data_IF_413492683478
#
_entry.id   IF_413492683478
#
_cell.length_a   1.000
_cell.length_b   1.000
_cell.length_c   1.000
_cell.angle_alpha   90.00
_cell.angle_beta   90.00
_cell.angle_gamma   90.00
#
_symmetry.space_group_name_H-M   'P 1'
#
loop_
_entity.id
_entity.type
_entity.pdbx_description
1 polymer ?
#
# COMPACT_ATOMS: atom_id res chain seq x y z
N UNK A 1 18.38 -0.31 -11.50
CA UNK A 1 17.55 1.41 -10.97
C UNK A 1 16.68 2.53 -12.80
N UNK A 2 17.81 2.64 -13.59
CA UNK A 2 17.54 3.82 -14.80
C UNK A 2 16.20 3.08 -15.26
N UNK A 3 15.91 1.76 -15.20
CA UNK A 3 14.51 0.99 -16.14
C UNK A 3 13.36 1.42 -15.68
N UNK A 4 13.85 1.39 -14.78
CA UNK A 4 12.31 1.58 -13.64
C UNK A 4 11.70 2.49 -13.88
N UNK A 5 12.90 3.95 -13.70
CA UNK A 5 12.44 5.33 -13.76
C UNK A 5 11.57 5.58 -15.41
N UNK A 6 12.62 5.01 -16.00
CA UNK A 6 12.64 5.37 -17.61
C UNK A 6 10.79 4.59 -18.03
N UNK A 7 10.53 3.88 -17.51
CA UNK A 7 8.97 3.42 -17.65
C UNK A 7 7.96 4.09 -16.46
N UNK A 8 8.60 4.89 -15.83
CA UNK A 8 7.46 5.73 -14.80
C UNK A 8 7.24 6.97 -15.85
N UNK A 9 8.38 7.11 -16.00
CA UNK A 9 8.18 8.51 -16.82
C UNK A 9 7.58 8.25 -18.21
N UNK A 10 8.15 7.20 -19.28
CA UNK A 10 7.25 7.00 -20.37
C UNK A 10 5.61 6.30 -20.10
N UNK A 11 5.17 5.95 -19.20
CA UNK A 11 3.65 5.96 -18.36
C UNK A 11 3.16 7.59 -18.27
N UNK A 12 3.48 8.20 -17.41
CA UNK A 12 3.27 9.35 -17.86
C UNK A 12 3.62 10.31 -18.65
N UNK A 13 4.24 10.32 -19.59
CA UNK A 13 4.38 11.19 -20.95
C UNK A 13 3.17 9.97 -21.57
N UNK A 14 2.70 8.96 -21.58
CA UNK A 14 1.37 8.39 -22.20
C UNK A 14 0.28 9.26 -22.03
N UNK A 15 0.16 9.07 -20.45
CA UNK A 15 -1.08 9.52 -19.32
C UNK A 15 -1.16 10.81 -20.38
N UNK A 16 -0.32 12.22 -19.94
CA UNK A 16 0.30 13.31 -20.39
C UNK A 16 -0.32 13.64 -21.67
N UNK A 17 -0.12 12.89 -22.92
CA UNK A 17 -0.32 13.12 -24.28
C UNK A 17 -1.80 12.51 -24.00
N UNK A 18 -2.27 11.49 -23.48
CA UNK A 18 -3.55 11.21 -23.92
C UNK A 18 -4.65 12.43 -23.04
N UNK A 19 -4.24 12.84 -21.78
CA UNK A 19 -5.08 13.88 -21.22
C UNK A 19 -4.85 15.52 -22.07
N UNK A 20 -3.67 15.62 -22.86
CA UNK A 20 -3.71 16.94 -23.59
C UNK A 20 -4.56 16.94 -24.92
N UNK A 21 -4.54 15.54 -25.44
CA UNK A 21 -5.32 15.41 -26.60
C UNK A 21 -6.90 15.36 -25.85
N UNK A 22 -7.20 15.08 -24.64
CA UNK A 22 -8.88 15.29 -24.40
C UNK A 22 -9.25 16.99 -23.99
N UNK A 23 -8.15 17.21 -23.53
CA UNK A 23 -8.26 18.66 -23.27
C UNK A 23 -8.47 19.59 -24.82
N UNK A 24 -7.65 18.97 -26.32
CA UNK A 24 -7.35 19.74 -27.29
C UNK A 24 -8.79 19.53 -27.46
N UNK A 25 -9.77 18.28 -27.46
CA UNK A 25 -11.00 18.23 -28.19
C UNK A 25 -11.91 19.00 -27.32
N UNK A 26 -12.08 18.82 -25.89
CA UNK A 26 -13.19 19.20 -25.10
C UNK A 26 -13.17 21.09 -25.45
N UNK A 27 -11.84 21.44 -26.08
CA UNK A 27 -11.75 23.16 -26.35
C UNK A 27 -11.94 23.70 -27.48
N UNK A 28 -12.82 22.54 -28.06
CA UNK A 28 -13.63 22.94 -29.74
C UNK A 28 -14.18 24.29 -29.57
N UNK A 29 -15.51 23.99 -28.35
CA UNK A 29 -16.15 25.26 -28.99
C UNK A 29 -15.71 26.69 -28.32
N UNK A 30 -14.63 26.67 -27.52
CA UNK A 30 -14.04 27.91 -27.28
C UNK A 30 -12.89 28.44 -27.93
N UNK A 31 -11.68 27.58 -29.00
CA UNK A 31 -10.77 27.77 -29.71
C UNK A 31 -10.15 27.05 -30.48
N UNK A 32 -10.43 28.06 -31.75
CA UNK A 32 -9.80 27.38 -32.91
C UNK A 32 -8.43 28.03 -33.33
N UNK A 33 -7.76 26.72 -33.19
CA UNK A 33 -6.47 26.76 -33.48
C UNK A 33 -5.87 27.42 -34.71
N UNK A 34 -5.83 28.93 -34.48
CA UNK A 34 -4.86 29.43 -35.86
C UNK A 34 -3.23 29.38 -36.04
N UNK A 35 -2.96 28.12 -35.18
CA UNK A 35 -1.21 27.90 -35.36
C UNK A 35 -0.76 26.88 -34.45
N UNK A 36 -0.33 26.16 -35.13
CA UNK A 36 -0.28 24.94 -34.61
C UNK A 36 1.03 24.88 -32.98
N UNK A 37 1.69 26.23 -32.98
CA UNK A 37 1.98 26.13 -31.52
C UNK A 37 1.37 26.04 -30.37
N UNK A 38 0.45 26.32 -30.45
CA UNK A 38 -0.61 26.24 -29.36
C UNK A 38 -0.91 24.36 -28.85
N UNK A 39 -1.65 23.75 -30.06
CA UNK A 39 -1.85 22.25 -29.53
C UNK A 39 0.08 21.80 -29.25
N UNK A 40 0.83 22.15 -29.95
CA UNK A 40 2.34 21.51 -29.49
C UNK A 40 2.27 21.51 -28.36
N UNK A 41 2.49 22.79 -27.87
CA UNK A 41 2.43 23.05 -26.41
C UNK A 41 1.90 22.56 -24.98
N UNK A 42 0.86 22.56 -25.55
CA UNK A 42 -0.37 21.80 -25.12
C UNK A 42 0.11 20.05 -24.85
N UNK A 43 0.41 19.68 -25.85
CA UNK A 43 0.73 18.55 -25.75
C UNK A 43 2.34 18.00 -25.51
N UNK A 44 2.96 18.80 -25.22
CA UNK A 44 4.46 18.91 -24.78
C UNK A 44 4.26 19.48 -23.17
N UNK A 45 4.05 20.39 -22.91
CA UNK A 45 3.87 20.75 -21.87
C UNK A 45 3.15 19.74 -20.71
N UNK A 46 1.54 19.25 -21.18
CA UNK A 46 0.85 18.52 -20.54
C UNK A 46 2.22 16.89 -20.45
N UNK A 47 2.32 16.79 -21.67
CA UNK A 47 3.01 15.49 -20.93
C UNK A 47 4.40 15.03 -20.41
N UNK A 48 5.14 16.30 -20.26
CA UNK A 48 6.52 16.65 -19.38
C UNK A 48 5.58 16.85 -17.95
N UNK A 49 4.73 17.74 -18.10
CA UNK A 49 4.00 17.89 -16.57
C UNK A 49 3.40 16.77 -15.97
N UNK A 50 2.69 16.01 -16.74
CA UNK A 50 2.26 14.35 -16.05
C UNK A 50 3.35 13.40 -16.06
N UNK A 51 4.54 13.52 -16.88
CA UNK A 51 5.50 12.60 -16.76
C UNK A 51 6.61 12.83 -15.47
N UNK A 52 6.73 14.20 -15.07
CA UNK A 52 7.43 14.89 -13.82
C UNK A 52 6.12 14.55 -12.66
N UNK A 53 5.19 14.54 -12.73
CA UNK A 53 4.13 14.39 -12.12
C UNK A 53 4.29 12.42 -11.28
N UNK A 54 4.37 11.59 -12.26
CA UNK A 54 4.55 10.48 -12.44
C UNK A 54 5.82 10.16 -11.74
N UNK A 55 6.84 10.43 -11.31
CA UNK A 55 8.45 10.68 -10.42
C UNK A 55 7.76 10.66 -9.26
N UNK A 56 6.90 12.04 -9.30
CA UNK A 56 6.90 12.33 -7.17
C UNK A 56 5.21 11.53 -6.37
N UNK A 57 4.30 11.07 -7.51
CA UNK A 57 3.15 10.50 -7.05
C UNK A 57 3.28 9.14 -7.54
N UNK A 58 3.59 8.01 -7.57
CA UNK A 58 4.24 7.22 -8.79
C UNK A 58 2.47 6.06 -8.55
N UNK A 59 2.02 6.30 -6.97
CA UNK A 59 1.06 5.23 -6.90
C UNK A 59 -0.34 5.68 -7.29
N UNK A 60 -0.59 7.01 -6.80
CA UNK A 60 -2.15 6.96 -7.59
C UNK A 60 -1.90 8.22 -9.29
N UNK A 61 -0.94 8.20 -9.70
CA UNK A 61 -0.79 8.71 -11.09
C UNK A 61 -0.49 6.88 -11.88
N UNK A 62 0.08 5.85 -11.34
CA UNK A 62 -0.21 4.64 -12.53
C UNK A 62 -1.15 4.05 -12.36
N UNK A 63 -2.06 3.99 -11.31
CA UNK A 63 -3.98 3.57 -11.34
C UNK A 63 -4.30 4.82 -12.63
N UNK A 64 -4.44 6.07 -12.33
CA UNK A 64 -4.77 6.67 -13.08
C UNK A 64 -4.84 6.58 -14.70
N UNK A 65 -3.12 6.30 -15.08
CA UNK A 65 -2.75 6.31 -16.59
C UNK A 65 -3.27 4.67 -16.46
N UNK A 66 -3.36 3.90 -16.23
CA UNK A 66 -3.96 2.20 -16.62
C UNK A 66 -5.29 2.43 -16.73
N UNK A 67 -6.11 3.49 -16.04
CA UNK A 67 -7.68 3.39 -15.90
C UNK A 67 -7.88 4.72 -17.31
N UNK A 68 -7.02 5.69 -17.78
CA UNK A 68 -7.38 6.41 -18.59
C UNK A 68 -6.61 5.86 -20.19
N UNK A 69 -5.67 5.06 -19.86
CA UNK A 69 -5.46 4.23 -21.15
C UNK A 69 -6.09 3.06 -21.88
N UNK A 70 -6.55 2.29 -20.70
CA UNK A 70 -7.90 1.19 -20.61
C UNK A 70 -9.24 1.88 -21.10
N UNK A 71 -9.28 3.32 -21.13
CA UNK A 71 -10.68 3.78 -21.25
C UNK A 71 -10.76 4.16 -22.97
N UNK A 72 -9.30 4.39 -23.05
CA UNK A 72 -8.48 4.99 -24.31
C UNK A 72 -8.54 4.49 -25.14
N UNK A 73 -8.36 2.87 -24.89
CA UNK A 73 -8.72 1.99 -25.74
C UNK A 73 -10.04 1.44 -26.21
N UNK A 74 -10.62 1.38 -25.53
CA UNK A 74 -12.39 1.23 -25.46
C UNK A 74 -12.19 2.37 -26.08
N UNK A 75 -12.63 3.87 -26.18
CA UNK A 75 -13.11 5.03 -26.97
C UNK A 75 -12.59 4.79 -27.89
N UNK A 76 -11.50 4.34 -28.88
CA UNK A 76 -10.53 4.21 -29.87
C UNK A 76 -11.89 2.75 -30.74
N UNK A 77 -11.97 1.83 -29.79
CA UNK A 77 -12.92 0.69 -30.55
C UNK A 77 -14.52 1.05 -30.70
N UNK A 78 -14.92 2.13 -29.68
CA UNK A 78 -16.37 2.75 -30.32
C UNK A 78 -16.14 3.82 -31.18
N UNK A 79 -15.24 4.36 -31.34
CA UNK A 79 -15.01 5.07 -32.23
C UNK A 79 -15.15 4.51 -33.76
N UNK A 80 -14.05 3.80 -33.73
CA UNK A 80 -13.86 3.05 -35.21
C UNK A 80 -15.39 2.14 -35.38
N UNK A 81 -15.63 1.58 -34.30
CA UNK A 81 -17.37 1.07 -34.79
C UNK A 81 -18.29 2.39 -35.63
N UNK A 82 -18.27 3.46 -34.61
CA UNK A 82 -19.59 4.09 -34.82
C UNK A 82 -19.40 5.44 -36.04
N UNK A 83 -17.95 5.34 -36.19
CA UNK A 83 -17.54 6.34 -37.44
C UNK A 83 -16.34 6.18 -38.11
N UNK A 84 -15.43 5.05 -38.22
CA UNK A 84 -14.26 4.67 -38.75
C UNK A 84 -13.46 5.31 -38.42
N UNK A 85 -13.09 5.67 -37.20
CA UNK A 85 -12.03 6.88 -36.46
C UNK A 85 -11.64 8.21 -37.03
N UNK A 86 -13.18 8.78 -37.21
CA UNK A 86 -13.57 10.07 -37.47
C UNK A 86 -13.20 10.83 -36.57
N UNK A 87 -13.08 10.70 -35.30
CA UNK A 87 -13.06 11.40 -34.39
C UNK A 87 -10.82 11.38 -34.20
N UNK A 88 -10.44 10.63 -34.46
CA UNK A 88 -8.74 10.28 -34.19
C UNK A 88 -8.35 11.11 -35.98
N UNK A 89 -9.14 11.28 -36.71
CA UNK A 89 -8.50 12.35 -37.96
C UNK A 89 -8.72 13.50 -37.02
N UNK A 90 -10.04 13.65 -36.99
CA UNK A 90 -10.34 15.25 -36.40
C UNK A 90 -9.11 15.75 -35.93
N UNK A 91 -8.78 15.01 -34.26
CA UNK A 91 -7.18 15.20 -33.82
C UNK A 91 -6.34 15.48 -34.86
N UNK A 92 -5.60 14.78 -35.26
CA UNK A 92 -4.55 15.01 -36.63
C UNK A 92 -4.48 16.12 -37.06
N UNK A 93 -6.07 16.49 -37.98
CA UNK A 93 -6.11 17.78 -38.53
C UNK A 93 -6.43 19.25 -37.59
N UNK A 94 -6.72 18.93 -36.20
CA UNK A 94 -6.45 19.85 -35.33
C UNK A 94 -5.40 20.32 -34.23
N UNK A 95 -4.45 19.22 -34.58
CA UNK A 95 -3.21 19.42 -34.33
C UNK A 95 -2.37 20.11 -35.54
N UNK A 96 -2.90 20.10 -36.74
CA UNK A 96 -1.93 20.57 -37.94
C UNK A 96 -2.20 21.98 -38.32
N UNK A 97 -3.31 22.80 -37.43
CA UNK A 97 -4.56 23.76 -37.00
C UNK A 97 -5.01 23.76 -38.37
N UNK A 98 -5.22 22.94 -39.13
CA UNK A 98 -5.98 23.07 -40.44
C UNK A 98 -8.05 23.07 -39.39
N UNK A 99 -8.62 23.89 -40.88
CA UNK A 99 -9.63 24.41 -39.82
C UNK A 99 -10.84 23.17 -39.95
N UNK A 100 -11.66 22.81 -39.06
CA UNK A 100 -12.03 21.27 -39.06
C UNK A 100 -13.75 21.65 -38.69
N UNK A 101 -13.99 20.80 -39.57
CA UNK A 101 -16.23 20.91 -39.35
C UNK A 101 -16.37 20.68 -38.39
N UNK A 102 -17.67 21.21 -37.70
CA UNK A 102 -18.13 21.44 -36.09
C UNK A 102 -18.25 20.01 -35.85
N UNK A 103 -18.37 19.36 -34.59
CA UNK A 103 -18.30 17.76 -34.68
C UNK A 103 -19.56 17.32 -33.88
N UNK A 104 -20.41 16.36 -35.10
CA UNK A 104 -21.57 15.57 -34.73
C UNK A 104 -22.27 15.72 -33.07
N UNK A 105 -23.44 15.33 -33.02
CA UNK A 105 -23.35 14.99 -31.59
C UNK A 105 -23.03 13.40 -30.97
N UNK A 106 -22.68 12.54 -32.32
CA UNK A 106 -22.49 11.31 -31.90
C UNK A 106 -21.15 11.22 -31.53
N UNK A 107 -20.22 12.29 -32.21
CA UNK A 107 -18.91 12.40 -31.39
C UNK A 107 -18.53 12.89 -30.34
N UNK A 108 -19.44 14.08 -29.87
CA UNK A 108 -19.69 14.52 -29.02
C UNK A 108 -19.78 13.73 -27.31
N UNK A 109 -20.57 12.09 -27.61
CA UNK A 109 -20.56 11.56 -26.89
C UNK A 109 -20.03 10.73 -26.90
N UNK A 110 -18.93 10.17 -28.09
CA UNK A 110 -17.87 9.24 -28.33
C UNK A 110 -16.90 10.53 -26.59
N UNK A 111 -16.78 11.31 -27.15
CA UNK A 111 -15.82 11.92 -26.17
C UNK A 111 -16.17 12.36 -24.61
N UNK A 112 -17.66 11.94 -24.30
CA UNK A 112 -18.09 12.16 -23.05
C UNK A 112 -17.63 10.62 -22.47
N UNK A 113 -17.77 9.69 -23.70
CA UNK A 113 -17.69 8.35 -23.02
C UNK A 113 -16.40 7.88 -22.34
N UNK A 114 -15.27 8.77 -22.73
CA UNK A 114 -13.84 8.63 -22.38
C UNK A 114 -13.82 9.23 -21.02
N UNK A 115 -13.71 9.69 -20.62
CA UNK A 115 -13.97 10.08 -18.66
C UNK A 115 -14.48 9.40 -18.42
N UNK A 116 -16.01 8.97 -18.44
CA UNK A 116 -16.42 8.54 -18.26
C UNK A 116 -16.16 6.94 -17.74
N UNK A 117 -15.76 6.07 -18.41
CA UNK A 117 -14.70 4.98 -18.50
C UNK A 117 -14.17 5.16 -17.94
N UNK A 118 -12.52 6.45 -17.67
CA UNK A 118 -11.84 5.99 -17.09
C UNK A 118 -11.99 6.27 -15.41
N UNK A 119 -13.26 7.31 -15.23
CA UNK A 119 -13.95 7.36 -13.90
C UNK A 119 -14.36 6.36 -13.26
N UNK A 120 -14.85 5.61 -13.77
CA UNK A 120 -15.17 4.08 -13.47
C UNK A 120 -14.45 3.12 -13.12
N UNK A 121 -13.15 3.51 -14.18
CA UNK A 121 -12.01 2.35 -13.69
C UNK A 121 -10.96 2.92 -12.58
N UNK A 122 -11.09 4.27 -12.48
CA UNK A 122 -10.51 4.78 -10.92
C UNK A 122 -11.29 4.26 -10.21
N UNK A 123 -12.41 4.57 -9.99
CA UNK A 123 -13.47 4.16 -9.02
C UNK A 123 -13.37 2.58 -8.81
N UNK A 124 -13.29 1.91 -9.82
CA UNK A 124 -13.08 0.41 -8.99
C UNK A 124 -11.83 -0.25 -8.99
N UNK A 125 -10.87 0.65 -9.26
CA UNK A 125 -9.40 0.24 -8.72
C UNK A 125 -9.21 0.88 -7.62
N UNK A 126 -9.82 2.38 -7.13
CA UNK A 126 -10.20 2.63 -5.66
C UNK A 126 -10.62 1.80 -5.01
N UNK A 127 -11.62 1.25 -4.79
CA UNK A 127 -12.67 0.48 -4.34
C UNK A 127 -11.69 -0.77 -3.69
N UNK A 128 -11.22 -1.55 -5.34
CA UNK A 128 -10.29 -2.70 -4.91
C UNK A 128 -8.41 -2.34 -4.17
N UNK A 129 -8.38 -1.68 -4.43
CA UNK A 129 -7.09 -1.01 -3.60
C UNK A 129 -7.50 -0.72 -2.39
N UNK A 130 -8.66 0.36 -1.85
CA UNK A 130 -8.79 0.63 -0.35
C UNK A 130 -9.37 -1.07 0.50
N UNK A 131 -9.90 -1.86 -0.15
CA UNK A 131 -10.36 -3.23 0.33
C UNK A 131 -8.58 -4.01 0.73
N UNK A 132 -7.59 -3.47 0.35
CA UNK A 132 -6.37 -4.00 0.20
C UNK A 132 -5.04 -3.27 0.56
N UNK A 133 -5.61 -2.54 1.91
CA UNK A 133 -4.28 -1.85 2.40
C UNK A 133 -3.55 -2.16 3.70
N UNK A 134 -3.55 -3.87 3.80
CA UNK A 134 -2.60 -4.55 4.34
C UNK A 134 -1.56 -4.80 4.52
N UNK A 135 -1.63 -4.09 2.79
CA UNK A 135 0.39 -4.61 2.42
C UNK A 135 1.02 -3.01 2.36
N UNK A 136 0.48 -2.11 2.46
CA UNK A 136 1.42 -0.99 2.66
C UNK A 136 1.63 -0.55 4.24
N UNK A 137 0.93 -1.01 4.66
CA UNK A 137 1.46 -0.63 6.36
C UNK A 137 2.54 -2.08 6.15
N UNK A 138 2.92 -3.27 5.44
CA UNK A 138 3.64 -3.96 5.55
C UNK A 138 5.17 -3.85 5.05
N UNK A 139 4.70 -3.41 3.75
CA UNK A 139 6.24 -2.29 3.44
C UNK A 139 6.94 -1.26 3.98
N UNK A 140 5.84 -0.55 5.12
CA UNK A 140 6.40 0.26 5.83
C UNK A 140 7.04 -0.34 7.14
N UNK A 141 6.08 -1.42 7.59
CA UNK A 141 6.52 -2.01 8.58
C UNK A 141 7.72 -2.94 9.13
N UNK A 142 7.98 -3.67 7.75
CA UNK A 142 9.16 -4.12 7.23
C UNK A 142 10.39 -3.25 7.36
N UNK A 143 10.19 -2.30 6.26
CA UNK A 143 11.00 -1.04 6.78
C UNK A 143 11.61 -0.37 8.21
N UNK A 144 10.44 -0.08 9.09
CA UNK A 144 10.44 0.35 10.27
C UNK A 144 10.90 -0.76 11.42
N UNK A 145 10.75 -2.05 11.11
CA UNK A 145 10.93 -3.65 11.59
C UNK A 145 12.76 -3.51 11.29
N UNK A 146 13.30 -3.24 10.44
CA UNK A 146 14.96 -3.42 9.54
C UNK A 146 15.52 -2.26 10.53
N UNK A 147 14.69 -1.25 10.65
CA UNK A 147 15.33 0.32 11.57
C UNK A 147 15.69 0.22 12.90
N UNK A 148 14.54 -0.64 13.82
CA UNK A 148 14.54 -1.16 14.86
C UNK A 148 15.50 -2.04 15.42
N UNK A 149 15.80 -3.09 14.45
CA UNK A 149 16.96 -4.28 14.34
C UNK A 149 18.38 -3.58 13.86
N UNK A 150 18.10 -2.75 13.45
CA UNK A 150 20.07 -1.54 13.60
C UNK A 150 19.56 -0.99 14.62
N UNK A 151 18.73 0.01 14.73
CA UNK A 151 19.12 0.22 16.25
C UNK A 151 19.46 -0.82 17.29
N UNK A 152 18.93 -1.58 17.79
CA UNK A 152 18.95 -2.57 18.68
C UNK A 152 20.15 -2.98 18.75
N UNK A 153 20.90 -3.62 17.12
CA UNK A 153 22.21 -4.09 17.08
C UNK A 153 23.07 -2.60 17.66
N UNK A 154 23.64 -1.62 17.09
CA UNK A 154 24.02 -0.65 17.68
C UNK A 154 24.14 -0.15 18.96
N UNK A 155 22.63 -1.10 19.87
CA UNK A 155 22.70 -0.86 21.37
C UNK A 155 23.19 -1.67 21.76
N UNK A 156 24.05 -2.94 21.28
CA UNK A 156 24.58 -4.10 21.91
C UNK A 156 25.79 -3.96 21.49
N UNK A 157 26.16 -3.56 20.53
CA UNK A 157 27.79 -3.26 20.38
C UNK A 157 28.19 -2.10 21.39
N UNK A 158 27.19 -0.85 21.67
CA UNK A 158 27.76 -0.19 22.48
C UNK A 158 28.08 -0.72 24.04
N UNK A 159 26.89 -1.58 24.23
CA UNK A 159 26.66 -2.36 25.38
C UNK A 159 28.06 -3.48 25.20
N UNK A 160 28.63 -4.16 24.56
CA UNK A 160 29.79 -4.95 24.28
C UNK A 160 31.11 -3.99 24.81
N UNK A 161 31.38 -3.23 23.92
CA UNK A 161 32.36 -2.02 24.33
C UNK A 161 32.31 -1.61 25.69
N UNK A 162 31.35 -1.52 26.07
CA UNK A 162 31.20 -1.16 27.88
C UNK A 162 31.39 -1.98 28.74
N UNK A 163 31.34 -3.91 28.24
CA UNK A 163 31.19 -4.89 28.66
C UNK A 163 33.27 -5.16 28.39
N UNK A 164 33.71 -4.78 27.51
CA UNK A 164 35.22 -4.93 27.42
C UNK A 164 36.04 -3.91 28.28
N UNK A 165 35.72 -3.17 27.90
CA UNK A 165 36.01 -2.21 28.95
C UNK A 165 36.37 -2.24 30.40
N UNK A 166 35.29 -3.36 31.20
CA UNK A 166 35.55 -3.60 32.73
C UNK A 166 36.74 -4.28 32.64
N UNK A 167 37.11 -3.85 33.77
CA UNK A 167 38.61 -4.70 33.99
C UNK A 167 38.02 -6.29 34.95
N UNK A 168 38.90 -7.66 34.42
CA UNK A 168 38.40 -8.87 34.99
C UNK A 168 38.14 -8.96 36.48
N UNK A 169 37.23 -9.10 37.13
CA UNK A 169 37.73 -9.43 38.65
C UNK A 169 38.26 -10.51 38.73
N UNK A 170 39.49 -10.18 40.28
CA UNK A 170 40.82 -10.80 40.41
C UNK A 170 39.93 -11.84 40.77
N UNK A 171 40.62 -13.07 41.00
CA UNK A 171 39.98 -14.02 41.39
C UNK A 171 40.46 -14.06 43.26
N UNK A 172 39.44 -14.41 44.47
CA UNK A 172 39.59 -14.72 45.66
C UNK A 172 39.83 -15.39 46.09
N UNK A 173 41.47 -15.73 46.71
CA UNK A 173 42.34 -16.54 47.33
C UNK A 173 41.92 -16.36 48.93
N UNK A 174 42.05 -17.76 49.17
CA UNK A 174 42.03 -17.28 51.26
C UNK A 174 43.59 -17.38 51.26
N UNK A 175 43.51 -17.25 53.08
CA UNK A 175 43.12 -18.11 53.80
C UNK A 175 42.98 -17.72 55.42
N UNK A 176 42.49 -18.35 56.21
CA UNK A 176 41.88 -17.98 57.43
C UNK A 176 42.46 -17.70 58.24
N UNK A 177 41.83 -16.88 59.30
CA UNK A 177 41.87 -16.43 60.64
C UNK A 177 40.97 -16.32 61.70
N UNK A 178 41.05 -16.86 63.04
CA UNK A 178 40.09 -16.36 64.07
C UNK A 178 39.19 -15.51 64.49
N UNK A 179 37.67 -15.84 65.46
CA UNK A 179 36.99 -14.48 65.28
C UNK A 179 37.12 -14.00 66.61
N UNK A 180 36.87 -12.48 66.51
CA UNK A 180 36.53 -11.65 67.72
C UNK A 180 35.09 -11.32 67.60
N UNK A 181 34.34 -10.88 68.91
CA UNK A 181 32.86 -10.85 68.54
C UNK A 181 32.35 -8.84 68.56
N UNK A 182 31.50 -8.41 68.10
CA UNK A 182 31.10 -7.34 68.35
C UNK A 182 29.73 -6.96 67.51
N UNK A 183 28.97 -6.30 67.96
CA UNK A 183 27.71 -6.61 67.99
C UNK A 183 26.52 -5.71 66.98
N UNK A 184 25.33 -6.15 66.60
CA UNK A 184 24.44 -6.67 65.68
C UNK A 184 24.33 -5.38 64.84
N UNK A 185 23.90 -5.41 63.56
CA UNK A 185 23.44 -4.19 62.62
C UNK A 185 23.17 -4.92 61.14
N UNK A 186 21.89 -4.38 60.59
CA UNK A 186 20.39 -5.01 60.37
C UNK A 186 20.77 -5.39 59.11
N UNK A 187 19.60 -6.32 58.88
CA UNK A 187 18.85 -7.03 57.78
C UNK A 187 19.41 -6.94 56.29
N UNK A 188 20.49 -8.07 56.16
CA UNK A 188 20.61 -8.74 54.92
C UNK A 188 19.10 -8.16 54.05
N UNK A 189 19.14 -7.45 53.48
CA UNK A 189 18.17 -7.25 51.95
C UNK A 189 19.42 -8.88 51.10
N UNK A 190 18.48 -10.14 51.32
CA UNK A 190 18.89 -11.13 50.60
C UNK A 190 18.23 -10.37 49.47
N UNK A 191 19.23 -10.44 48.09
CA UNK A 191 19.33 -10.53 47.00
C UNK A 191 19.34 -11.92 46.67
N UNK A 192 18.00 -12.43 45.98
CA UNK A 192 17.37 -13.86 45.59
C UNK A 192 18.75 -13.84 44.44
N UNK A 193 19.35 -15.36 44.66
CA UNK A 193 20.59 -15.91 44.04
C UNK A 193 19.44 -16.10 42.59
N UNK A 194 20.11 -15.73 41.23
CA UNK A 194 19.42 -16.26 40.23
C UNK A 194 19.43 -17.96 40.02
N UNK A 195 18.48 -18.47 40.31
CA UNK A 195 18.13 -19.52 40.12
C UNK A 195 18.17 -20.09 38.48
N UNK A 196 19.48 -20.80 38.31
CA UNK A 196 20.23 -21.46 37.62
C UNK A 196 18.45 -22.18 36.87
N UNK A 197 17.88 -21.77 35.72
CA UNK A 197 16.81 -22.28 35.30
C UNK A 197 17.03 -23.18 34.04
N UNK A 198 17.24 -24.33 34.51
CA UNK A 198 17.18 -25.64 33.63
C UNK A 198 16.62 -25.63 32.21
N UNK A 199 16.82 -26.78 31.67
CA UNK A 199 17.09 -26.43 30.20
C UNK A 199 15.57 -27.21 29.75
N UNK A 200 14.15 -26.67 29.16
CA UNK A 200 12.88 -26.96 28.62
C UNK A 200 11.99 -26.11 28.58
N UNK A 201 11.86 -24.89 28.99
CA UNK A 201 10.81 -24.30 28.81
C UNK A 201 11.23 -22.44 29.00
N UNK A 202 11.96 -22.28 28.20
CA UNK A 202 12.82 -20.52 28.26
C UNK A 202 11.45 -20.00 27.77
N UNK A 203 10.60 -19.82 27.77
CA UNK A 203 9.37 -18.90 26.78
C UNK A 203 10.78 -17.66 26.64
N UNK A 204 10.93 -16.97 25.76
CA UNK A 204 11.38 -15.84 25.20
C UNK A 204 11.07 -14.84 25.99
N UNK A 205 12.41 -13.81 25.94
CA UNK A 205 11.53 -12.43 26.97
C UNK A 205 10.56 -11.93 26.03
N UNK A 206 10.94 -11.92 24.72
CA UNK A 206 9.91 -10.86 23.95
C UNK A 206 8.08 -12.02 23.95
N UNK A 207 8.45 -13.39 24.10
CA UNK A 207 7.10 -13.78 24.45
C UNK A 207 6.42 -13.13 25.52
N UNK A 208 6.85 -13.21 26.95
CA UNK A 208 6.50 -12.83 28.05
C UNK A 208 6.63 -11.11 27.78
N UNK A 209 7.16 -10.46 26.98
CA UNK A 209 6.63 -9.15 26.48
C UNK A 209 5.69 -8.94 25.97
N UNK A 210 4.93 -9.85 24.72
CA UNK A 210 3.97 -10.39 24.23
C UNK A 210 2.52 -9.81 25.03
N UNK A 211 2.76 -10.85 25.66
CA UNK A 211 1.35 -11.47 26.71
C UNK A 211 1.13 -10.13 27.82
N UNK A 212 1.85 -9.06 28.57
CA UNK A 212 2.50 -8.28 29.02
C UNK A 212 1.50 -7.18 28.32
N UNK A 213 1.84 -6.84 26.95
CA UNK A 213 1.34 -5.57 26.33
C UNK A 213 0.14 -5.96 26.06
N UNK A 214 -0.46 -7.32 25.99
CA UNK A 214 -2.47 -7.80 26.29
C UNK A 214 -2.57 -7.74 26.78
N UNK A 215 -2.25 -7.85 27.89
CA UNK A 215 -3.26 -7.53 29.67
C UNK A 215 -2.87 -6.33 29.77
N UNK A 216 -1.61 -5.16 29.57
CA UNK A 216 -1.92 -3.89 29.55
C UNK A 216 -2.40 -2.76 28.50
N UNK A 217 -2.80 -3.16 27.26
CA UNK A 217 -3.56 -2.89 26.43
C UNK A 217 -5.30 -3.52 26.74
N UNK A 218 -5.58 -3.95 27.78
CA UNK A 218 -7.00 -4.65 28.45
C UNK A 218 -7.26 -4.00 29.97
N UNK A 219 -6.49 -3.00 30.20
CA UNK A 219 -7.04 -2.54 31.46
C UNK A 219 -7.52 -1.01 31.65
N UNK A 220 -8.24 -1.16 30.89
CA UNK A 220 -9.15 0.23 30.32
C UNK A 220 -10.28 0.20 30.04
N UNK A 221 -11.02 -0.98 29.68
CA UNK A 221 -12.30 -1.03 28.75
C UNK A 221 -12.76 -2.75 28.68
N UNK A 222 -12.55 -2.98 30.34
CA UNK A 222 -13.72 -4.06 31.02
C UNK A 222 -14.15 -4.03 32.08
N UNK A 223 -14.99 -2.55 32.31
CA UNK A 223 -16.01 -2.70 32.92
C UNK A 223 -16.93 -2.39 32.35
N UNK A 224 -18.10 -3.35 31.98
CA UNK A 224 -19.25 -3.65 31.43
C UNK A 224 -18.99 -4.22 30.41
N UNK A 225 -19.28 -5.62 30.53
CA UNK A 225 -20.18 -6.61 29.44
C UNK A 225 -20.48 -7.89 29.97
N UNK A 226 -21.69 -8.07 30.43
CA UNK A 226 -22.10 -9.45 31.23
C UNK A 226 -21.79 -10.74 30.22
N UNK A 227 -21.93 -11.66 31.32
CA UNK A 227 -21.56 -13.28 29.71
C UNK A 227 -22.97 -13.48 29.66
N UNK A 228 -22.84 -13.45 28.24
CA UNK A 228 -24.37 -14.39 27.28
C UNK A 228 -23.62 -16.10 26.89
N UNK A 229 -24.03 -16.85 27.44
CA UNK A 229 -24.13 -17.76 26.65
C UNK A 229 -23.65 -18.10 25.39
N UNK A 230 -23.20 -19.07 24.67
CA UNK A 230 -23.18 -20.70 24.66
C UNK A 230 -24.15 -20.67 22.90
N UNK A 231 -23.50 -20.92 21.94
CA UNK A 231 -24.06 -21.91 21.09
C UNK A 231 -22.70 -22.69 20.24
N UNK A 232 -22.55 -23.37 20.24
CA UNK A 232 -21.33 -24.10 19.05
C UNK A 232 -21.84 -25.22 18.36
N UNK A 233 -22.75 -24.67 17.02
CA UNK A 233 -23.04 -26.22 16.27
C UNK A 233 -22.23 -26.05 15.34
N UNK A 234 -21.42 -27.51 15.49
CA UNK A 234 -20.34 -27.82 14.52
C UNK A 234 -21.83 -29.25 14.21
N UNK A 235 -21.84 -29.32 12.84
CA UNK A 235 -22.57 -30.47 12.41
C UNK A 235 -22.76 -30.45 11.03
N UNK A 236 -21.79 -31.19 10.62
CA UNK A 236 -21.47 -31.60 8.78
C UNK A 236 -21.76 -33.34 9.08
N UNK A 237 -22.39 -33.96 9.03
CA UNK A 237 -22.61 -35.34 8.09
C UNK A 237 -23.79 -35.38 7.13
N UNK A 238 -23.34 -36.34 5.80
CA UNK A 238 -24.37 -36.35 4.64
C UNK A 238 -25.06 -36.90 4.98
N UNK A 239 -26.05 -37.89 3.96
CA UNK A 239 -25.43 -38.07 2.05
C UNK A 239 -26.47 -38.25 1.41
N UNK A 240 -25.91 -38.21 -0.04
CA UNK A 240 -26.81 -38.24 -1.34
C UNK A 240 -27.32 -39.64 -1.12
N UNK A 241 -28.75 -39.25 -1.54
CA UNK A 241 -29.88 -40.06 -2.70
C UNK A 241 -30.65 -39.10 -3.63
N UNK A 242 -30.31 -39.08 -4.96
CA UNK A 242 -31.13 -39.93 -5.76
C UNK A 242 -32.33 -40.26 -5.92
N UNK A 243 -32.67 -39.70 -7.27
CA UNK A 243 -33.69 -40.18 -8.03
C UNK A 243 -35.55 -39.92 -8.02
N UNK A 244 -36.05 -39.72 -8.96
CA UNK A 244 -37.74 -40.07 -9.71
C UNK A 244 -38.60 -38.96 -9.04
N UNK A 245 -39.08 -38.39 -10.15
CA UNK A 245 -39.44 -38.39 -11.36
C UNK A 245 -40.43 -37.27 -12.02
N UNK A 246 -40.86 -37.07 -13.05
CA UNK A 246 -41.90 -36.19 -13.64
C UNK A 246 -43.04 -36.89 -13.57
N UNK A 247 -44.68 -36.31 -14.28
CA UNK A 247 -44.89 -34.85 -15.46
C UNK A 247 -46.07 -34.42 -15.31
N UNK A 248 -46.04 -33.16 -15.95
CA UNK A 248 -47.61 -32.63 -16.52
C UNK A 248 -48.42 -31.87 -15.94
N UNK A 249 -48.35 -30.38 -16.16
CA UNK A 249 -48.97 -29.94 -17.52
C UNK A 249 -50.79 -29.49 -17.17
N UNK A 250 -50.63 -28.25 -16.93
CA UNK A 250 -51.73 -27.26 -17.46
C UNK A 250 -51.88 -25.73 -17.47
#
# INVERSE_FOLDING_TARGET
MLVRSVGLFLVGLLLGLLLAAAALLGSAPYYQPGSVWGPLGLLLGGGLLCALLTLRWPRPLTTLATAVTGAALIATAADYFAELLLLGRYVVERLRAAPVPPLCWRSWALLALWPLLSLMGVLVQWRVTAEGDSHTEVVISRQRRRVQLMRIRQQEDRKEKRRKKRPPRAPLRGPRAPPRPGPPDPAYRRRPVPIKRFNGDVLSPSYIQSFRDRQTGSSLSSFMASPTDADYEYGSRGPLTACSGPPVRV
#
